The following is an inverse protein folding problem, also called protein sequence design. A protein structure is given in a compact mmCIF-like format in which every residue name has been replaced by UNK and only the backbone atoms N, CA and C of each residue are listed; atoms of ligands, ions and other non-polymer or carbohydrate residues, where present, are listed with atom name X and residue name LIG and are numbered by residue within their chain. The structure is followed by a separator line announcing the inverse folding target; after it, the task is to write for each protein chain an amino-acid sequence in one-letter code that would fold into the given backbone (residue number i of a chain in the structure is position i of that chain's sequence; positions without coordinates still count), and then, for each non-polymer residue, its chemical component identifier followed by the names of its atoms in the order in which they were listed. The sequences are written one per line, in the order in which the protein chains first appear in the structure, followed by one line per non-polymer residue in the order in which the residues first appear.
data_IF_782408866832
#
_entry.id   IF_782408866832
#
_cell.length_a   1.000
_cell.length_b   1.000
_cell.length_c   1.000
_cell.angle_alpha   90.00
_cell.angle_beta   90.00
_cell.angle_gamma   90.00
#
_symmetry.space_group_name_H-M   'P 1'
#
loop_
_entity.id
_entity.type
_entity.pdbx_description
1 polymer ?
#
# COMPACT_ATOMS: atom_id res chain seq x y z
N UNK A 1 55.85 -0.71 3.30
CA UNK A 1 55.12 -1.05 3.91
C UNK A 1 53.66 0.03 3.48
N UNK A 2 52.81 -0.36 2.43
CA UNK A 2 51.69 0.40 2.32
C UNK A 2 50.48 -0.01 3.09
N UNK A 3 50.06 0.89 4.01
CA UNK A 3 48.73 0.83 4.86
C UNK A 3 47.75 0.94 4.30
N UNK A 4 46.86 -0.22 3.46
CA UNK A 4 45.83 -0.10 3.12
C UNK A 4 44.95 0.92 4.25
N UNK A 5 44.16 1.74 4.26
CA UNK A 5 42.84 2.10 4.84
C UNK A 5 41.88 1.35 3.99
N UNK A 6 41.15 0.40 4.70
CA UNK A 6 40.15 0.22 4.27
C UNK A 6 38.66 1.31 4.98
N UNK A 7 38.13 2.60 4.23
CA UNK A 7 37.25 3.09 4.45
C UNK A 7 35.79 2.25 4.30
N UNK A 8 35.84 1.89 5.44
CA UNK A 8 34.37 1.18 5.70
C UNK A 8 33.57 1.90 5.56
N UNK A 9 33.14 1.75 4.37
CA UNK A 9 31.85 3.21 3.58
C UNK A 9 30.59 2.74 4.61
N UNK A 10 29.88 2.93 5.84
CA UNK A 10 29.04 2.82 6.55
C UNK A 10 27.65 3.50 5.66
N UNK A 11 27.36 2.79 4.44
CA UNK A 11 26.30 3.01 3.94
C UNK A 11 25.12 2.90 5.40
N UNK A 12 24.32 4.47 5.29
CA UNK A 12 23.54 4.18 6.51
C UNK A 12 22.13 3.43 5.97
N UNK A 13 21.81 2.04 6.52
CA UNK A 13 20.72 1.55 6.16
C UNK A 13 19.26 2.36 6.58
N UNK A 14 19.26 3.88 5.27
CA UNK A 14 17.70 4.38 5.62
C UNK A 14 16.68 3.46 5.69
N UNK A 15 16.64 2.77 6.84
CA UNK A 15 14.77 2.37 6.93
C UNK A 15 13.81 3.40 6.45
N UNK A 16 13.69 3.12 5.38
CA UNK A 16 11.83 3.52 5.37
C UNK A 16 10.81 3.25 5.94
N UNK A 17 11.03 4.00 7.10
CA UNK A 17 9.38 3.17 8.48
C UNK A 17 8.25 4.07 7.15
N UNK A 18 7.36 3.49 7.09
CA UNK A 18 5.73 3.54 6.70
C UNK A 18 5.56 5.01 7.45
N UNK A 19 5.53 6.01 6.26
CA UNK A 19 5.49 7.28 7.03
C UNK A 19 3.75 7.37 7.90
N UNK A 20 3.09 6.52 7.98
CA UNK A 20 2.00 6.43 8.95
C UNK A 20 1.17 4.96 8.37
N UNK A 21 0.77 4.41 9.65
CA UNK A 21 0.07 3.36 9.19
C UNK A 21 -1.80 3.37 9.00
N UNK A 22 -1.80 2.33 8.00
CA UNK A 22 -3.49 2.75 7.77
C UNK A 22 -4.33 3.06 8.77
N UNK A 23 -4.34 2.36 10.06
CA UNK A 23 -4.95 2.55 11.56
C UNK A 23 -4.37 3.95 12.29
N UNK A 24 -3.44 4.04 12.05
CA UNK A 24 -3.60 5.86 12.60
C UNK A 24 -3.58 7.09 11.66
N UNK A 25 -3.74 6.59 9.95
CA UNK A 25 -4.75 7.87 9.28
C UNK A 25 -6.27 7.24 9.37
N UNK A 26 -6.75 6.43 9.64
CA UNK A 26 -7.90 6.34 10.12
C UNK A 26 -8.87 6.63 11.19
N UNK A 27 -7.82 6.68 12.61
CA UNK A 27 -8.01 7.22 13.73
C UNK A 27 -7.79 8.79 13.75
N UNK A 28 -6.92 9.50 12.90
CA UNK A 28 -7.28 10.81 12.43
C UNK A 28 -8.07 11.53 11.79
N UNK A 29 -8.47 10.62 11.11
CA UNK A 29 -9.69 10.81 10.37
C UNK A 29 -10.95 10.27 10.55
N UNK A 30 -11.65 10.19 11.56
CA UNK A 30 -12.59 9.10 12.22
C UNK A 30 -14.12 9.19 11.06
N UNK A 31 -13.96 10.16 10.50
CA UNK A 31 -14.85 10.18 9.78
C UNK A 31 -15.22 9.12 7.91
N UNK A 32 -13.72 9.02 8.36
CA UNK A 32 -13.38 8.24 7.01
C UNK A 32 -14.52 7.30 6.25
N UNK A 33 -15.14 6.84 7.08
CA UNK A 33 -16.21 5.64 6.72
C UNK A 33 -17.72 6.15 6.58
N UNK A 34 -17.93 7.70 6.82
CA UNK A 34 -18.76 8.07 6.96
C UNK A 34 -19.49 8.83 6.05
N UNK A 35 -18.99 9.85 6.17
CA UNK A 35 -18.84 11.39 5.23
C UNK A 35 -17.63 11.68 4.21
N UNK A 36 -16.52 11.40 4.73
CA UNK A 36 -14.98 11.62 4.17
C UNK A 36 -14.91 10.76 3.26
N UNK A 37 -15.38 11.22 1.81
CA UNK A 37 -15.14 10.60 0.47
C UNK A 37 -13.78 10.31 0.11
N UNK A 38 -13.05 11.73 0.52
CA UNK A 38 -11.71 11.91 -0.02
C UNK A 38 -10.70 10.67 0.93
N UNK A 39 -10.90 10.42 2.16
CA UNK A 39 -10.15 9.69 3.31
C UNK A 39 -10.91 8.33 2.56
N UNK A 40 -11.61 7.73 2.59
CA UNK A 40 -12.26 6.37 2.13
C UNK A 40 -11.62 6.18 0.52
N UNK A 41 -11.77 7.06 -0.34
CA UNK A 41 -10.88 6.89 -1.28
C UNK A 41 -9.49 6.46 -1.74
N UNK A 42 -8.39 7.45 -0.65
CA UNK A 42 -7.64 7.26 -0.02
C UNK A 42 -6.85 5.91 0.55
N UNK A 43 -7.56 5.53 1.70
CA UNK A 43 -7.93 4.56 2.13
C UNK A 43 -8.24 3.23 1.31
N UNK A 44 -8.83 3.13 0.58
CA UNK A 44 -9.30 1.85 -0.43
C UNK A 44 -8.20 1.78 -1.37
N UNK A 45 -7.51 2.95 -2.00
CA UNK A 45 -6.43 3.23 -2.68
C UNK A 45 -5.21 2.33 -2.46
N UNK A 46 -5.01 3.02 -1.44
CA UNK A 46 -3.48 2.09 -0.38
C UNK A 46 -3.79 1.03 -0.30
N UNK A 47 -4.88 0.42 0.15
CA UNK A 47 -5.31 -0.73 0.47
C UNK A 47 -5.06 -2.25 -1.15
N UNK A 48 -5.44 -1.35 -2.55
CA UNK A 48 -5.45 -2.02 -3.73
C UNK A 48 -3.83 -1.83 -4.21
N UNK A 49 -2.67 -1.09 -3.44
CA UNK A 49 -2.09 -1.16 -3.71
C UNK A 49 -0.95 -2.24 -2.83
N UNK A 50 -1.34 -2.05 -1.71
CA UNK A 50 0.00 -3.23 -0.57
C UNK A 50 -1.38 -4.50 -1.50
N UNK A 51 -2.21 -5.20 -1.58
CA UNK A 51 -2.87 -5.89 -2.32
C UNK A 51 -2.14 -6.53 -3.29
N UNK A 52 -1.95 -5.26 -4.50
CA UNK A 52 -1.16 -5.49 -5.88
C UNK A 52 0.25 -6.05 -5.19
N UNK A 53 1.05 -5.44 -4.73
CA UNK A 53 2.17 -5.73 -3.84
C UNK A 53 2.81 -7.52 -3.38
N UNK A 54 1.24 -7.32 -2.72
CA UNK A 54 1.34 -8.97 -2.08
C UNK A 54 1.20 -10.07 -3.79
N UNK A 55 0.25 -9.48 -4.24
CA UNK A 55 -0.10 -10.68 -5.50
C UNK A 55 1.46 -10.58 -6.19
N UNK A 56 2.00 -9.59 -6.42
CA UNK A 56 3.52 -10.10 -6.68
C UNK A 56 4.34 -10.68 -6.56
N UNK A 57 4.39 -10.91 -5.44
CA UNK A 57 5.47 -11.42 -4.61
C UNK A 57 5.14 -12.99 -4.47
N UNK A 58 3.45 -13.60 -4.91
CA UNK A 58 3.08 -14.79 -4.97
C UNK A 58 3.24 -14.95 -5.92
N UNK A 59 2.96 -14.29 -7.30
CA UNK A 59 2.49 -14.66 -8.59
C UNK A 59 3.74 -15.67 -9.18
N UNK A 60 5.17 -15.69 -8.52
CA UNK A 60 5.83 -17.33 -9.34
C UNK A 60 6.60 -17.77 -8.10
N UNK A 61 5.86 -18.04 -7.23
CA UNK A 61 6.08 -18.62 -6.16
C UNK A 61 5.41 -20.00 -6.33
N UNK A 62 6.19 -20.90 -6.45
CA UNK A 62 5.58 -22.35 -6.07
C UNK A 62 4.88 -22.77 -5.05
N UNK A 63 3.00 -23.45 -5.29
CA UNK A 63 1.96 -23.29 -4.24
C UNK A 63 1.48 -22.24 -3.60
N UNK A 64 1.60 -21.01 -4.17
CA UNK A 64 0.79 -19.52 -4.06
C UNK A 64 0.10 -19.28 -5.07
N UNK A 65 -0.70 -19.69 -5.64
CA UNK A 65 -1.56 -19.52 -6.56
C UNK A 65 -2.65 -19.12 -5.95
N UNK A 66 -3.54 -19.81 -5.07
CA UNK A 66 -4.98 -19.43 -4.53
C UNK A 66 -4.52 -17.59 -3.67
N UNK A 67 -3.43 -17.99 -2.76
CA UNK A 67 -2.89 -17.03 -2.63
C UNK A 67 -2.52 -15.56 -3.49
N UNK A 68 -2.57 -15.53 -4.71
CA UNK A 68 -1.80 -14.58 -5.82
C UNK A 68 -3.44 -14.45 -6.32
N UNK A 69 -4.27 -15.54 -6.95
CA UNK A 69 -5.36 -15.48 -6.92
C UNK A 69 -5.84 -14.07 -6.32
N UNK A 70 -6.11 -14.90 -4.87
CA UNK A 70 -6.73 -13.81 -3.75
C UNK A 70 -6.53 -12.59 -3.30
N UNK A 71 -5.47 -12.11 -3.44
CA UNK A 71 -4.93 -10.86 -3.22
C UNK A 71 -4.99 -9.80 -4.53
N UNK A 72 -4.95 -10.11 -5.80
CA UNK A 72 -4.90 -9.91 -7.14
C UNK A 72 -6.22 -9.74 -7.49
N UNK A 73 -7.55 -10.34 -6.60
CA UNK A 73 -8.56 -10.17 -6.95
C UNK A 73 -9.24 -9.02 -5.84
N UNK A 74 -8.53 -9.01 -4.72
CA UNK A 74 -8.89 -7.91 -3.59
C UNK A 74 -8.09 -6.70 -4.31
N UNK A 75 -7.21 -6.58 -4.48
CA UNK A 75 -6.57 -5.04 -5.59
C UNK A 75 -7.44 -4.49 -6.23
N UNK A 76 -7.99 -5.28 -6.92
CA UNK A 76 -8.74 -5.52 -8.17
C UNK A 76 -9.78 -4.42 -7.41
N UNK A 77 -10.68 -4.89 -6.75
CA UNK A 77 -11.82 -4.43 -6.00
C UNK A 77 -11.98 -3.08 -5.42
N UNK A 78 -10.12 -3.26 -4.43
CA UNK A 78 -9.90 -2.04 -4.02
C UNK A 78 -9.86 -0.99 -4.79
N UNK A 79 -9.00 -0.80 -6.22
CA UNK A 79 -9.06 -0.19 -7.21
C UNK A 79 -10.27 0.45 -7.65
N UNK A 80 -11.15 -0.64 -8.11
CA UNK A 80 -12.39 0.14 -7.98
C UNK A 80 -13.06 0.83 -7.57
N UNK A 81 -13.28 0.42 -5.98
CA UNK A 81 -14.66 1.44 -5.03
C UNK A 81 -13.56 2.44 -5.23
N UNK A 82 -12.25 2.64 -5.21
CA UNK A 82 -11.39 4.13 -4.64
C UNK A 82 -11.81 4.84 -6.48
N UNK A 83 -11.74 4.36 -7.63
CA UNK A 83 -12.41 4.82 -8.71
C UNK A 83 -13.46 5.41 -8.48
N UNK A 84 -14.57 4.77 -8.27
CA UNK A 84 -15.86 4.88 -8.39
C UNK A 84 -16.16 5.85 -7.19
N UNK A 85 -15.36 6.06 -6.19
CA UNK A 85 -15.95 7.43 -4.92
C UNK A 85 -15.51 8.23 -5.37
N UNK A 86 -14.24 8.31 -6.16
CA UNK A 86 -13.57 10.09 -6.61
C UNK A 86 -14.48 10.34 -7.99
N UNK A 87 -14.53 9.35 -9.07
CA UNK A 87 -15.97 9.92 -10.09
C UNK A 87 -17.25 9.94 -9.48
N UNK A 88 -17.60 9.79 -8.38
CA UNK A 88 -19.01 10.27 -7.93
C UNK A 88 -18.77 11.66 -6.99
N UNK A 89 -17.61 11.75 -6.60
CA UNK A 89 -17.53 12.81 -5.96
C UNK A 89 -17.34 14.20 -6.90
N UNK A 90 -16.80 13.62 -8.16
CA UNK A 90 -16.56 14.78 -9.52
C UNK A 90 -17.60 15.48 -9.78
N UNK A 91 -17.38 16.88 -10.02
CA UNK A 91 -18.87 17.28 -10.95
C UNK A 91 -19.11 17.62 -12.34
N UNK A 92 -17.67 17.71 -13.17
CA UNK A 92 -17.28 17.64 -14.02
C UNK A 92 -16.21 16.83 -14.44
N UNK A 93 -15.91 16.82 -15.99
CA UNK A 93 -14.85 15.49 -16.53
C UNK A 93 -13.35 16.28 -15.78
N UNK A 94 -13.55 17.90 -15.82
CA UNK A 94 -11.77 18.44 -15.15
C UNK A 94 -11.58 17.97 -14.15
N UNK A 95 -12.67 17.86 -13.12
CA UNK A 95 -12.48 17.35 -11.92
C UNK A 95 -12.25 15.49 -12.04
N UNK A 96 -12.32 14.83 -12.64
CA UNK A 96 -12.23 13.49 -12.88
C UNK A 96 -10.40 13.63 -13.39
N UNK A 97 -10.38 14.17 -14.39
CA UNK A 97 -8.92 14.12 -14.66
C UNK A 97 -7.72 14.36 -14.06
N UNK A 98 -8.61 15.68 -13.22
CA UNK A 98 -7.35 16.21 -12.15
C UNK A 98 -7.30 14.87 -11.02
N UNK A 99 -8.16 14.69 -10.19
CA UNK A 99 -8.62 13.33 -9.21
C UNK A 99 -7.46 12.05 -9.86
N UNK A 100 -8.19 11.57 -11.06
CA UNK A 100 -7.21 10.18 -11.71
C UNK A 100 -5.86 10.61 -10.93
N UNK A 101 -5.16 11.87 -12.15
CA UNK A 101 -3.72 12.14 -12.16
C UNK A 101 -3.53 11.86 -10.69
N UNK A 102 -3.39 12.29 -9.64
CA UNK A 102 -3.09 12.67 -8.27
C UNK A 102 -3.80 11.26 -7.71
N UNK A 103 -4.64 10.49 -8.66
CA UNK A 103 -4.70 8.92 -7.52
C UNK A 103 -3.23 8.32 -8.12
N UNK A 104 -2.74 8.48 -9.50
CA UNK A 104 -1.84 7.87 -9.99
C UNK A 104 -0.29 8.41 -9.22
N UNK A 105 -0.40 9.47 -8.65
CA UNK A 105 1.07 10.05 -8.04
C UNK A 105 1.12 8.81 -7.01
N UNK A 106 -0.18 9.21 -5.85
CA UNK A 106 -0.08 8.42 -4.99
C UNK A 106 -0.03 6.89 -5.10
N UNK A 107 -0.81 6.03 -6.31
CA UNK A 107 -0.41 4.71 -6.63
C UNK A 107 1.20 4.14 -6.32
N UNK A 108 1.87 5.37 -7.30
CA UNK A 108 3.55 5.02 -7.54
C UNK A 108 4.23 5.29 -6.35
N UNK A 109 3.84 6.05 -5.79
CA UNK A 109 4.60 6.71 -4.23
C UNK A 109 4.24 5.45 -3.30
N UNK A 110 2.90 4.90 -3.13
CA UNK A 110 2.95 3.19 -2.66
C UNK A 110 3.53 2.29 -2.82
N UNK A 111 3.25 2.18 -4.09
CA UNK A 111 4.16 0.87 -4.41
C UNK A 111 5.66 0.68 -4.13
N UNK A 112 6.46 2.01 -4.41
CA UNK A 112 8.02 2.17 -3.98
C UNK A 112 7.43 1.87 -2.41
N UNK A 113 6.64 2.23 -1.78
CA UNK A 113 6.85 2.29 -0.37
C UNK A 113 6.90 0.37 0.21
N UNK A 114 5.54 0.10 -0.31
CA UNK A 114 4.75 -1.46 0.24
C UNK A 114 5.82 -2.35 -0.62
N UNK A 115 6.74 -1.96 -1.80
CA UNK A 115 7.42 -3.28 -2.60
C UNK A 115 9.13 -3.01 -1.64
N UNK A 116 9.21 -2.08 -1.44
CA UNK A 116 10.28 -1.62 0.00
C UNK A 116 10.39 -2.55 0.87
N UNK A 117 9.30 -2.37 1.86
CA UNK A 117 8.69 -2.34 3.47
C UNK A 117 8.63 -4.38 2.92
N UNK A 118 8.20 -4.89 1.86
CA UNK A 118 7.95 -6.20 1.63
C UNK A 118 8.86 -6.95 1.79
N UNK A 119 10.07 -6.64 0.57
CA UNK A 119 11.23 -7.01 1.01
C UNK A 119 12.27 -6.71 1.70
N UNK A 120 12.38 -6.17 2.85
CA UNK A 120 12.76 -5.50 3.94
C UNK A 120 12.11 -6.65 5.16
N UNK A 121 11.13 -6.84 5.00
CA UNK A 121 10.46 -7.92 5.76
C UNK A 121 10.59 -9.27 6.01
N UNK A 122 10.94 -9.67 4.27
CA UNK A 122 11.32 -11.02 4.20
C UNK A 122 12.76 -11.01 4.41
N UNK A 123 13.90 -9.96 4.28
CA UNK A 123 14.51 -10.49 4.36
C UNK A 123 15.44 -10.36 5.99
N UNK A 124 14.67 -9.75 6.65
CA UNK A 124 14.40 -8.98 8.38
C UNK A 124 13.97 -10.84 9.11
N UNK A 125 13.30 -10.70 9.12
CA UNK A 125 11.84 -11.65 9.42
C UNK A 125 11.50 -13.03 8.58
N UNK A 126 11.66 -13.40 7.82
CA UNK A 126 11.37 -14.52 6.74
C UNK A 126 10.23 -14.42 6.65
N UNK A 127 9.26 -13.44 7.06
CA UNK A 127 8.00 -12.56 6.92
C UNK A 127 7.89 -11.89 6.16
N UNK A 128 7.09 -11.70 4.67
CA UNK A 128 6.37 -10.85 3.81
C UNK A 128 5.45 -9.69 4.73
N UNK A 129 4.41 -10.29 5.58
CA UNK A 129 3.97 -9.41 6.43
C UNK A 129 4.05 -9.00 7.77
N UNK A 130 4.73 -8.38 8.02
CA UNK A 130 5.11 -8.33 9.01
C UNK A 130 5.34 -6.32 9.42
N UNK A 131 5.19 -5.98 10.90
CA UNK A 131 5.25 -4.73 11.73
C UNK A 131 4.27 -4.26 10.59
N UNK A 132 4.51 -2.97 10.23
CA UNK A 132 3.31 -1.37 10.09
C UNK A 132 3.16 -2.27 8.71
N UNK A 133 3.68 -3.07 7.65
CA UNK A 133 2.78 -3.67 6.94
C UNK A 133 1.19 -4.96 7.15
N UNK A 134 1.82 -5.61 8.46
CA UNK A 134 0.36 -6.28 9.27
C UNK A 134 -0.76 -5.54 9.71
N UNK A 135 0.05 -4.50 9.95
CA UNK A 135 -1.09 -3.60 10.62
C UNK A 135 -1.98 -2.86 9.45
N UNK A 136 -1.32 -2.65 8.29
CA UNK A 136 -1.44 -1.89 7.30
C UNK A 136 -2.97 -3.39 6.49
N UNK A 137 -2.35 -4.10 5.93
CA UNK A 137 -2.90 -5.55 5.75
C UNK A 137 -4.31 -6.09 6.63
N UNK A 138 -4.12 -6.13 8.14
CA UNK A 138 -5.31 -6.07 8.69
C UNK A 138 -6.19 -5.42 8.73
N UNK A 139 -6.03 -4.10 8.87
CA UNK A 139 -6.96 -3.01 9.01
C UNK A 139 -7.67 -2.64 7.54
N UNK A 140 -6.93 -3.14 6.48
CA UNK A 140 -7.29 -3.49 4.88
C UNK A 140 -8.50 -4.59 4.98
N UNK A 141 -8.41 -6.05 5.62
CA UNK A 141 -9.27 -6.85 5.66
C UNK A 141 -10.35 -6.68 7.02
N UNK A 142 -9.89 -6.15 7.89
CA UNK A 142 -10.87 -6.22 8.71
C UNK A 142 -12.08 -5.08 9.12
N UNK A 143 -11.24 -3.97 8.27
CA UNK A 143 -12.06 -2.80 8.67
C UNK A 143 -12.44 -2.20 7.51
N UNK A 144 -11.82 -2.23 5.98
CA UNK A 144 -11.54 -1.68 4.97
C UNK A 144 -13.09 -2.61 4.28
N UNK A 145 -12.62 -3.66 3.93
CA UNK A 145 -13.28 -4.59 3.15
C UNK A 145 -14.53 -5.31 3.40
N UNK A 146 -15.41 -4.86 4.71
CA UNK A 146 -16.47 -5.32 4.60
C UNK A 146 -17.33 -3.98 4.27
N UNK A 147 -17.00 -3.26 4.28
CA UNK A 147 -17.64 -1.59 3.80
C UNK A 147 -17.49 -1.63 2.38
N UNK A 148 -16.92 -2.35 1.43
CA UNK A 148 -16.92 -2.07 0.02
C UNK A 148 -17.58 -3.40 -0.82
#
# INVERSE_FOLDING_TARGET
MKKLLSLLILIPNVIFALPETLDDYMTKNSSWNTSDRASLSYITLRCGVLFEQISYFYKNRAGSQDAYKASSKNATNFFRVSSDIYKTSCINFDCIKVEKKASQEKVKKWVLIYKEELVNNINSYDEMIHGDIKSDFTSCRIKVKPII
#
